data_IF_867530706596
#
_entry.id   IF_867530706596
#
_cell.length_a   1.000
_cell.length_b   1.000
_cell.length_c   1.000
_cell.angle_alpha   90.00
_cell.angle_beta   90.00
_cell.angle_gamma   90.00
#
_symmetry.space_group_name_H-M   'P 1'
#
loop_
_entity.id
_entity.type
_entity.pdbx_description
1 polymer ?
#
# COMPACT_ATOMS: atom_id res chain seq x y z
N UNK A 1 6.69 -2.97 -22.74
CA UNK A 1 7.00 -4.41 -23.00
C UNK A 1 5.59 -4.62 -21.92
N UNK A 2 5.02 -5.54 -22.02
CA UNK A 2 4.09 -6.37 -21.75
C UNK A 2 4.28 -7.03 -20.62
N UNK A 3 3.90 -6.66 -19.40
CA UNK A 3 3.70 -7.52 -18.25
C UNK A 3 2.26 -8.03 -18.43
N UNK A 4 2.09 -9.23 -18.74
CA UNK A 4 0.94 -9.82 -18.32
C UNK A 4 0.97 -10.37 -17.45
N UNK A 5 0.39 -10.08 -16.52
CA UNK A 5 -0.42 -10.73 -15.61
C UNK A 5 -0.73 -12.00 -15.49
N UNK A 6 0.35 -12.89 -15.32
CA UNK A 6 -0.24 -14.06 -15.27
C UNK A 6 -1.40 -14.75 -13.95
N UNK A 7 -2.63 -14.50 -14.48
CA UNK A 7 -3.31 -15.44 -13.11
C UNK A 7 -2.88 -16.96 -12.85
N UNK A 8 -2.25 -16.78 -12.00
CA UNK A 8 -2.07 -18.01 -11.32
C UNK A 8 -2.90 -19.08 -11.55
N UNK A 9 -2.39 -20.53 -12.48
CA UNK A 9 -3.29 -21.27 -12.43
C UNK A 9 -3.95 -22.02 -10.77
N UNK A 10 -5.39 -22.10 -10.79
CA UNK A 10 -5.79 -22.38 -9.43
C UNK A 10 -5.29 -23.84 -9.02
N UNK A 11 -4.51 -24.68 -9.29
CA UNK A 11 -4.08 -26.09 -8.88
C UNK A 11 -2.65 -26.84 -8.72
N UNK A 12 -1.75 -26.02 -9.20
CA UNK A 12 -0.75 -26.22 -8.44
C UNK A 12 -0.32 -26.45 -6.94
N UNK A 13 -0.07 -27.24 -6.64
CA UNK A 13 1.04 -27.70 -5.17
C UNK A 13 2.06 -26.85 -5.03
N UNK A 14 2.30 -25.61 -5.12
CA UNK A 14 3.13 -25.14 -4.75
C UNK A 14 3.47 -25.19 -2.97
N UNK A 15 4.93 -25.65 -2.67
CA UNK A 15 4.92 -26.05 -1.30
C UNK A 15 4.76 -24.60 -0.66
N UNK A 16 3.39 -24.66 0.27
CA UNK A 16 2.84 -23.17 1.02
C UNK A 16 4.29 -22.46 1.70
N UNK A 17 5.65 -23.04 1.63
CA UNK A 17 6.89 -22.33 2.81
C UNK A 17 7.43 -21.70 1.28
N UNK A 18 7.10 -21.73 0.28
CA UNK A 18 7.96 -20.93 -0.77
C UNK A 18 6.81 -20.04 -1.47
N UNK A 19 5.68 -19.56 -1.75
CA UNK A 19 4.97 -18.83 -1.53
C UNK A 19 5.53 -16.98 -1.51
N UNK A 20 5.22 -16.45 -1.95
CA UNK A 20 5.44 -14.79 -1.25
C UNK A 20 3.87 -14.69 -0.46
N UNK A 21 2.90 -15.13 -1.13
CA UNK A 21 2.24 -15.09 0.10
C UNK A 21 1.99 -15.64 0.87
N UNK A 22 2.56 -16.41 1.34
CA UNK A 22 2.62 -17.34 2.73
C UNK A 22 3.26 -16.41 3.53
N UNK A 23 4.84 -16.08 3.22
CA UNK A 23 5.85 -15.08 3.68
C UNK A 23 5.29 -13.89 3.99
N UNK A 24 4.34 -13.22 3.32
CA UNK A 24 3.80 -11.51 3.74
C UNK A 24 2.70 -12.09 4.84
N UNK A 25 2.24 -13.38 5.39
CA UNK A 25 1.33 -13.35 6.22
C UNK A 25 2.34 -13.89 7.63
N UNK A 26 3.05 -14.57 7.55
CA UNK A 26 4.14 -14.77 8.70
C UNK A 26 5.22 -13.11 9.07
N UNK A 27 5.23 -12.60 7.85
CA UNK A 27 5.84 -11.28 8.72
C UNK A 27 4.78 -10.41 9.33
N UNK A 28 3.72 -10.08 8.79
CA UNK A 28 2.57 -9.66 9.48
C UNK A 28 2.38 -10.13 10.57
N UNK A 29 2.13 -11.05 11.11
CA UNK A 29 1.89 -12.00 12.43
C UNK A 29 3.62 -11.74 12.89
N UNK A 30 4.62 -11.86 13.03
CA UNK A 30 5.95 -11.86 13.17
C UNK A 30 5.82 -10.25 13.88
N UNK A 31 5.29 -9.07 13.39
CA UNK A 31 5.11 -7.85 13.49
C UNK A 31 4.49 -7.30 14.84
N UNK A 32 2.92 -8.48 14.33
CA UNK A 32 2.21 -8.47 15.59
C UNK A 32 2.38 -9.13 16.71
N UNK A 33 3.24 -9.86 16.85
CA UNK A 33 3.91 -10.53 18.03
C UNK A 33 4.55 -9.63 18.84
N UNK A 34 5.39 -8.94 17.73
CA UNK A 34 6.63 -7.81 18.29
C UNK A 34 6.11 -6.58 19.08
N UNK A 35 4.60 -6.33 18.63
CA UNK A 35 4.08 -5.06 18.73
C UNK A 35 3.62 -5.39 19.88
N UNK A 36 2.59 -6.37 20.12
CA UNK A 36 1.97 -7.24 21.80
C UNK A 36 2.63 -7.25 22.27
N UNK A 37 4.25 -7.68 22.28
CA UNK A 37 4.95 -7.75 23.21
C UNK A 37 5.80 -6.42 24.00
N UNK A 38 5.49 -5.40 23.33
CA UNK A 38 5.90 -3.94 23.37
C UNK A 38 7.47 -3.76 23.23
N UNK A 39 8.06 -4.78 22.65
CA UNK A 39 9.26 -4.74 21.66
C UNK A 39 9.07 -3.34 20.76
N UNK A 40 7.81 -3.34 20.25
CA UNK A 40 7.73 -2.06 19.43
C UNK A 40 6.45 -1.58 19.52
N UNK A 41 6.79 -0.52 20.56
CA UNK A 41 5.69 0.42 21.25
C UNK A 41 5.05 1.30 20.73
N UNK A 42 6.29 2.19 19.89
CA UNK A 42 6.29 3.62 18.75
C UNK A 42 6.74 3.06 17.42
N UNK A 43 6.07 3.61 16.65
CA UNK A 43 6.47 4.03 15.41
C UNK A 43 7.43 5.55 15.46
N UNK A 44 8.41 5.67 15.21
CA UNK A 44 8.53 7.15 15.06
C UNK A 44 7.82 7.68 13.69
N UNK A 45 7.37 8.79 14.21
CA UNK A 45 6.83 10.20 13.38
C UNK A 45 7.24 11.26 12.98
N UNK A 46 7.55 11.54 12.00
CA UNK A 46 8.14 12.81 11.73
C UNK A 46 7.29 13.95 11.81
N UNK A 47 7.89 14.84 12.50
CA UNK A 47 7.48 16.10 13.33
C UNK A 47 6.85 17.01 12.35
N UNK A 48 5.72 18.07 12.65
CA UNK A 48 5.51 19.22 11.78
C UNK A 48 6.38 20.29 11.66
N UNK A 49 6.85 20.72 10.41
CA UNK A 49 7.84 21.97 10.13
C UNK A 49 7.16 23.10 9.61
N UNK A 50 7.48 24.15 9.65
CA UNK A 50 7.65 25.71 8.89
C UNK A 50 8.54 26.14 8.11
N UNK A 51 9.67 26.23 8.45
CA UNK A 51 10.73 27.29 8.09
C UNK A 51 11.98 26.18 7.71
N UNK A 52 12.81 25.83 8.59
CA UNK A 52 13.18 24.29 8.75
C UNK A 52 12.61 23.00 8.47
N UNK A 53 13.00 22.08 7.64
CA UNK A 53 12.82 20.89 7.69
C UNK A 53 13.60 20.13 8.34
N UNK A 54 14.35 20.56 8.82
CA UNK A 54 15.24 19.41 9.71
C UNK A 54 14.37 19.73 11.46
N UNK A 55 13.58 20.40 11.65
CA UNK A 55 13.19 20.77 13.16
C UNK A 55 12.28 19.51 13.31
N UNK A 56 12.00 19.30 11.62
CA UNK A 56 10.88 18.00 11.83
C UNK A 56 11.49 16.51 12.54
N UNK A 57 12.70 16.48 12.33
CA UNK A 57 13.71 15.28 13.15
C UNK A 57 13.88 15.75 14.49
N UNK A 58 13.33 16.59 14.90
CA UNK A 58 13.95 16.94 16.31
C UNK A 58 12.58 16.72 17.48
N UNK A 59 12.96 15.34 18.34
CA UNK A 59 11.70 15.23 19.23
C UNK A 59 11.40 16.84 20.11
N UNK A 60 10.19 17.12 21.15
CA UNK A 60 10.01 18.19 21.70
C UNK A 60 11.00 17.86 22.59
N UNK A 61 11.57 17.27 23.14
CA UNK A 61 12.96 16.54 24.26
C UNK A 61 13.82 16.39 24.06
N UNK A 62 14.39 17.03 23.21
CA UNK A 62 15.57 16.98 22.65
C UNK A 62 16.36 15.94 22.14
N UNK A 63 15.59 14.58 22.19
CA UNK A 63 16.13 13.04 21.70
C UNK A 63 15.47 13.49 19.83
N UNK A 64 17.00 12.58 19.14
CA UNK A 64 17.13 12.31 17.90
C UNK A 64 16.40 11.67 16.81
N UNK A 65 15.52 12.03 16.71
CA UNK A 65 14.16 10.81 15.51
C UNK A 65 14.96 10.22 14.63
N UNK A 66 15.92 10.26 14.23
CA UNK A 66 17.29 9.59 13.54
C UNK A 66 17.54 8.23 13.79
N UNK A 67 17.72 8.33 14.99
CA UNK A 67 18.46 7.28 15.70
C UNK A 67 17.23 6.33 15.60
N UNK A 68 15.63 5.91 16.32
CA UNK A 68 14.65 5.60 15.56
C UNK A 68 14.22 4.84 14.61
N UNK A 69 14.38 6.45 13.47
CA UNK A 69 14.53 6.08 12.13
C UNK A 69 15.66 5.08 11.48
N UNK A 70 16.59 4.86 11.82
CA UNK A 70 17.58 3.83 11.71
C UNK A 70 17.54 2.77 12.44
N UNK A 71 16.58 2.52 13.42
CA UNK A 71 16.14 1.00 14.08
C UNK A 71 15.13 0.60 13.27
N UNK A 72 14.37 1.76 12.91
CA UNK A 72 12.87 1.25 12.21
C UNK A 72 13.74 0.93 10.74
N UNK A 73 14.00 1.16 10.18
CA UNK A 73 14.84 0.71 8.81
C UNK A 73 15.58 -0.62 8.98
N UNK A 74 16.73 -0.36 9.98
CA UNK A 74 17.23 -1.92 10.38
C UNK A 74 16.02 -2.94 10.96
N UNK A 75 14.76 -2.63 11.22
CA UNK A 75 14.49 -3.83 11.84
C UNK A 75 13.55 -4.24 10.34
N UNK A 76 12.46 -3.08 10.06
CA UNK A 76 11.82 -3.56 8.95
C UNK A 76 12.74 -3.87 7.62
N UNK A 77 14.50 -3.74 7.16
CA UNK A 77 14.85 -4.54 6.61
C UNK A 77 15.42 -5.79 7.08
N UNK A 78 15.61 -5.83 8.18
CA UNK A 78 16.06 -7.50 8.87
C UNK A 78 14.69 -8.50 8.14
N UNK A 79 13.68 -8.12 8.72
CA UNK A 79 12.55 -8.96 8.61
C UNK A 79 12.37 -9.37 6.95
N UNK A 80 12.43 -8.10 6.32
CA UNK A 80 12.07 -8.25 4.73
C UNK A 80 13.27 -8.97 3.60
N UNK A 81 14.55 -8.63 4.14
CA UNK A 81 15.87 -9.38 4.21
C UNK A 81 15.43 -10.63 4.18
N UNK A 82 14.84 -11.44 5.51
CA UNK A 82 14.39 -12.67 6.11
C UNK A 82 14.11 -13.72 4.61
N UNK A 83 12.81 -12.65 4.33
CA UNK A 83 12.14 -13.29 3.20
C UNK A 83 12.45 -13.53 1.61
N UNK A 84 13.54 -12.25 1.07
CA UNK A 84 14.40 -11.86 -0.17
C UNK A 84 15.11 -13.41 0.10
N UNK A 85 15.93 -13.90 1.16
CA UNK A 85 17.02 -14.56 1.41
C UNK A 85 15.99 -16.27 0.95
N UNK A 86 14.96 -16.56 1.31
CA UNK A 86 14.12 -17.93 1.52
C UNK A 86 14.13 -17.84 -0.09
N UNK A 87 13.32 -16.41 -0.96
CA UNK A 87 12.98 -16.41 -2.13
C UNK A 87 13.89 -16.82 -3.38
N UNK A 88 15.44 -16.41 -2.83
CA UNK A 88 16.60 -16.79 -3.71
C UNK A 88 17.16 -15.43 -4.50
N UNK A 89 16.74 -14.00 -4.02
CA UNK A 89 16.90 -12.96 -4.52
C UNK A 89 18.48 -12.75 -3.65
N UNK A 90 19.26 -11.19 -4.13
CA UNK A 90 19.88 -10.59 -3.76
C UNK A 90 20.32 -9.83 -3.16
N UNK A 91 20.91 -10.24 -1.57
CA UNK A 91 20.27 -9.76 -0.50
C UNK A 91 20.62 -8.34 -0.31
N UNK A 92 22.11 -7.97 -1.52
CA UNK A 92 22.80 -6.52 -1.30
C UNK A 92 21.94 -5.57 -1.83
N UNK A 93 21.72 -6.42 -3.25
CA UNK A 93 20.55 -5.56 -4.36
C UNK A 93 19.55 -5.23 -3.81
N UNK A 94 18.88 -5.73 -2.65
CA UNK A 94 17.48 -5.75 -1.45
C UNK A 94 17.82 -4.60 -0.95
N UNK A 95 18.60 -4.71 -0.06
CA UNK A 95 19.30 -3.39 1.14
C UNK A 95 19.19 -2.38 -0.14
N UNK A 96 20.39 -2.00 -0.79
CA UNK A 96 20.16 -0.51 -1.46
C UNK A 96 18.85 -0.47 -2.10
N UNK A 97 18.36 -1.09 -2.56
CA UNK A 97 16.69 -0.77 -3.07
C UNK A 97 15.43 -0.26 -1.93
N UNK A 98 15.80 -1.10 -1.11
CA UNK A 98 15.11 -1.09 -0.07
C UNK A 98 15.34 0.19 0.86
N UNK A 99 16.38 0.73 0.69
CA UNK A 99 16.70 1.87 1.37
C UNK A 99 16.44 3.14 0.55
N UNK A 100 16.50 2.66 -0.38
CA UNK A 100 16.03 4.10 -1.79
C UNK A 100 14.78 4.10 -1.44
N UNK A 101 13.35 3.06 -1.21
CA UNK A 101 12.40 3.42 -0.93
C UNK A 101 12.16 4.21 -0.01
N UNK A 102 12.79 3.69 1.22
CA UNK A 102 12.20 3.92 2.76
C UNK A 102 12.57 5.70 2.13
N UNK A 103 14.23 6.17 1.84
CA UNK A 103 14.39 7.21 1.85
C UNK A 103 13.23 7.99 1.24
N UNK A 104 12.84 7.48 0.25
CA UNK A 104 11.45 8.25 -0.71
C UNK A 104 9.92 8.40 0.28
N UNK A 105 9.83 7.30 1.12
CA UNK A 105 8.99 7.06 2.05
C UNK A 105 9.02 8.55 2.86
N UNK A 106 10.36 8.43 3.74
CA UNK A 106 10.28 9.39 4.48
C UNK A 106 10.52 10.79 3.70
N UNK A 107 10.75 11.16 2.70
CA UNK A 107 11.03 12.34 1.91
C UNK A 107 9.29 12.43 1.84
N UNK A 108 8.40 11.70 1.80
CA UNK A 108 7.46 11.74 1.56
C UNK A 108 6.31 12.12 2.58
N UNK A 109 6.60 11.79 3.61
CA UNK A 109 6.24 12.51 5.29
C UNK A 109 6.77 13.40 5.59
N UNK A 110 8.12 13.96 5.18
CA UNK A 110 8.90 15.03 5.33
C UNK A 110 7.62 16.10 4.63
N UNK A 111 7.47 16.08 3.73
CA UNK A 111 6.70 16.92 2.70
C UNK A 111 5.05 17.02 3.23
N UNK A 112 4.35 15.89 3.49
CA UNK A 112 3.29 16.34 4.26
C UNK A 112 3.29 16.56 5.39
N UNK A 113 4.31 16.74 6.13
CA UNK A 113 4.81 17.54 7.39
C UNK A 113 4.55 19.44 7.54
N UNK A 114 4.95 19.71 6.22
CA UNK A 114 4.83 20.90 6.19
C UNK A 114 3.89 21.34 6.36
N UNK A 115 3.59 22.72 7.39
CA UNK A 115 2.75 23.26 7.69
C UNK A 115 1.71 23.79 6.54
N UNK A 116 1.86 24.24 5.83
CA UNK A 116 1.19 25.25 4.45
C UNK A 116 0.73 23.53 3.61
N UNK A 117 1.34 22.74 3.48
CA UNK A 117 0.69 21.22 2.86
C UNK A 117 -0.21 20.59 3.44
N UNK A 118 0.17 20.69 4.63
CA UNK A 118 -0.88 20.18 5.27
C UNK A 118 -2.06 20.76 5.67
N UNK A 119 -1.97 21.89 5.81
CA UNK A 119 -3.53 23.13 5.61
C UNK A 119 -3.98 22.83 4.36
N UNK A 120 -3.60 21.94 3.64
CA UNK A 120 -4.41 21.49 1.95
C UNK A 120 -4.72 20.46 2.33
N UNK A 121 -4.68 19.32 3.35
CA UNK A 121 -5.10 17.78 3.55
C UNK A 121 -4.19 17.03 2.25
N UNK A 122 -3.24 17.49 1.98
CA UNK A 122 -2.32 16.77 0.78
C UNK A 122 -1.48 15.23 1.56
N UNK A 123 -2.24 14.02 1.71
CA UNK A 123 -1.77 13.11 2.04
C UNK A 123 0.05 12.58 1.87
N UNK A 124 0.72 12.21 2.64
CA UNK A 124 1.83 11.70 1.68
C UNK A 124 1.82 10.58 0.89
N UNK A 125 0.74 9.89 0.99
CA UNK A 125 0.74 8.96 -0.03
C UNK A 125 0.68 9.29 -1.93
N UNK A 126 0.02 10.56 -2.01
CA UNK A 126 0.15 11.71 -3.01
C UNK A 126 1.60 11.51 -3.24
N UNK A 127 2.08 12.16 -2.26
CA UNK A 127 3.84 12.31 -2.94
C UNK A 127 4.40 11.32 -3.32
N UNK A 128 3.87 10.13 -2.56
CA UNK A 128 4.87 9.15 -2.59
C UNK A 128 4.58 8.24 -4.09
N UNK A 129 3.64 8.41 -4.61
CA UNK A 129 2.81 8.48 -6.25
C UNK A 129 3.44 9.00 -7.01
N UNK A 130 3.54 11.06 -6.52
CA UNK A 130 4.20 11.77 -7.50
C UNK A 130 5.82 11.18 -8.04
N UNK A 131 6.57 11.17 -6.76
CA UNK A 131 7.60 10.82 -6.85
C UNK A 131 8.16 9.33 -7.70
N UNK A 132 7.04 8.35 -7.65
CA UNK A 132 7.30 6.94 -8.02
C UNK A 132 6.77 7.47 -9.68
N UNK A 133 5.83 8.05 -9.97
CA UNK A 133 5.74 8.93 -11.14
C UNK A 133 7.13 9.40 -12.39
N UNK A 134 7.42 10.53 -11.00
CA UNK A 134 8.70 11.38 -11.90
C UNK A 134 9.65 10.68 -11.86
N UNK A 135 9.94 9.26 -11.39
CA UNK A 135 11.29 8.53 -11.35
C UNK A 135 10.94 7.70 -12.50
N UNK A 136 10.15 7.26 -12.54
CA UNK A 136 9.60 6.23 -13.61
C UNK A 136 9.48 7.05 -15.15
N UNK A 137 9.37 8.22 -15.45
CA UNK A 137 9.08 9.25 -16.42
C UNK A 137 10.56 9.14 -16.77
N UNK A 138 11.25 9.69 -15.60
CA UNK A 138 12.79 10.54 -16.27
C UNK A 138 13.53 9.49 -16.34
N UNK A 139 14.07 8.89 -15.38
CA UNK A 139 15.58 8.03 -15.42
C UNK A 139 14.74 6.72 -15.56
N UNK A 140 14.00 6.16 -15.31
CA UNK A 140 13.24 4.62 -15.32
C UNK A 140 13.68 3.95 -14.21
N UNK A 141 13.16 2.91 -13.47
CA UNK A 141 13.61 1.84 -12.57
C UNK A 141 14.60 1.17 -13.03
N UNK A 142 15.93 1.38 -12.47
CA UNK A 142 17.29 0.88 -12.47
C UNK A 142 17.09 -0.97 -12.33
N UNK A 143 17.84 -2.10 -12.58
CA UNK A 143 17.24 -3.41 -12.71
C UNK A 143 17.33 -3.93 -11.22
N UNK A 144 18.84 -3.15 -10.49
CA UNK A 144 18.85 -2.94 -9.16
C UNK A 144 18.21 -2.62 -8.39
N UNK A 145 17.29 -2.16 -8.33
CA UNK A 145 16.11 -1.36 -7.40
C UNK A 145 15.24 -2.26 -7.97
N UNK A 146 15.05 -3.00 -8.65
CA UNK A 146 13.58 -3.84 -8.80
C UNK A 146 13.69 -5.26 -7.80
N UNK A 147 14.44 -5.28 -7.22
CA UNK A 147 14.90 -6.45 -6.20
C UNK A 147 14.19 -5.82 -5.14
N UNK A 148 14.42 -4.59 -4.74
CA UNK A 148 13.19 -3.62 -3.58
C UNK A 148 12.07 -2.98 -3.99
N UNK A 149 11.63 -3.05 -5.00
CA UNK A 149 10.30 -2.89 -4.95
C UNK A 149 9.62 -3.87 -5.62
N UNK A 150 9.27 -4.59 -4.30
CA UNK A 150 8.38 -6.05 -4.28
C UNK A 150 7.15 -5.62 -3.32
N UNK A 151 6.31 -4.41 -4.39
CA UNK A 151 5.05 -4.03 -4.08
C UNK A 151 3.89 -5.08 -3.72
N UNK A 152 3.88 -6.24 -4.05
CA UNK A 152 3.27 -7.41 -3.74
C UNK A 152 3.00 -7.70 -2.26
N UNK A 153 4.78 -8.04 -2.27
CA UNK A 153 4.90 -8.44 -0.24
C UNK A 153 4.47 -7.33 0.59
N UNK A 154 4.95 -5.93 -0.12
CA UNK A 154 4.69 -4.63 0.90
C UNK A 154 3.46 -4.83 1.40
N UNK A 155 2.45 -4.57 -0.20
CA UNK A 155 0.70 -4.09 -0.32
C UNK A 155 -0.14 -5.55 1.05
N UNK A 156 0.74 -6.77 0.48
CA UNK A 156 -0.10 -8.18 1.35
C UNK A 156 0.60 -8.01 2.77
N UNK A 157 1.38 -7.41 3.28
CA UNK A 157 2.10 -7.50 4.61
C UNK A 157 1.62 -6.56 5.15
N UNK A 158 1.13 -5.35 4.68
CA UNK A 158 0.28 -4.32 5.03
C UNK A 158 -1.33 -4.13 5.19
N UNK A 159 -1.57 -5.45 4.55
CA UNK A 159 -3.27 -5.13 4.29
C UNK A 159 -3.26 -6.40 5.93
N UNK A 160 -2.61 -7.06 5.65
CA UNK A 160 -2.30 -8.26 7.50
C UNK A 160 -2.34 -7.27 8.41
N UNK A 161 -1.25 -6.57 8.73
CA UNK A 161 -1.22 -5.32 9.42
C UNK A 161 -2.51 -4.27 10.05
N UNK A 162 -2.82 -3.86 8.55
CA UNK A 162 -4.33 -3.22 8.76
C UNK A 162 -5.28 -4.11 9.17
N UNK A 163 -5.56 -5.09 8.70
CA UNK A 163 -6.49 -5.98 9.35
C UNK A 163 -6.65 -6.43 10.60
N UNK A 164 -5.13 -6.56 11.74
CA UNK A 164 -5.20 -6.70 13.11
C UNK A 164 -5.05 -5.35 13.64
N UNK A 165 -5.28 -4.19 13.13
CA UNK A 165 -5.07 -2.94 14.11
C UNK A 165 -6.52 -2.86 13.60
N UNK A 166 -7.48 -2.57 12.58
CA UNK A 166 -8.46 -2.24 12.60
C UNK A 166 -9.80 -3.10 13.11
N UNK A 167 -9.38 -4.50 12.81
CA UNK A 167 -10.44 -6.20 13.26
C UNK A 167 -10.29 -5.99 14.06
N UNK A 168 -9.50 -6.11 15.59
CA UNK A 168 -9.52 -6.48 16.81
C UNK A 168 -10.00 -5.15 17.49
N UNK A 169 -9.46 -3.99 17.00
CA UNK A 169 -9.79 -3.05 17.84
C UNK A 169 -11.50 -2.51 17.84
N UNK A 170 -12.11 -2.20 16.71
CA UNK A 170 -12.73 -1.27 16.04
C UNK A 170 -13.94 -2.24 15.44
N UNK A 171 -13.60 -4.00 15.21
CA UNK A 171 -14.99 -4.55 15.19
C UNK A 171 -15.54 -5.04 15.94
N UNK A 172 -15.00 -4.81 17.30
CA UNK A 172 -15.54 -5.68 18.46
C UNK A 172 -16.82 -4.22 18.96
N UNK A 173 -16.34 -2.82 18.80
CA UNK A 173 -16.80 -1.33 18.99
C UNK A 173 -17.76 -1.15 17.98
N UNK A 174 -17.69 -1.34 17.01
CA UNK A 174 -18.50 -0.86 15.55
C UNK A 174 -18.92 -1.97 15.05
N UNK A 175 -18.83 -3.20 15.15
CA UNK A 175 -19.35 -4.20 14.86
C UNK A 175 -20.80 -4.44 13.57
N UNK A 176 -21.64 -4.21 14.58
CA UNK A 176 -22.92 -4.07 13.61
C UNK A 176 -23.01 -2.28 13.22
N UNK A 177 -22.88 -1.60 13.43
CA UNK A 177 -23.02 -0.16 12.66
C UNK A 177 -22.04 -0.44 11.52
N UNK A 178 -21.10 -0.67 11.64
CA UNK A 178 -20.10 -0.61 10.59
C UNK A 178 -20.31 -1.31 9.59
N UNK A 179 -20.90 -3.00 9.86
CA UNK A 179 -21.48 -3.66 9.11
C UNK A 179 -22.30 -3.39 7.81
N UNK A 180 -23.39 -2.56 8.68
CA UNK A 180 -24.86 -1.54 8.21
C UNK A 180 -24.22 -0.57 7.06
N UNK A 181 -23.49 -0.16 7.70
CA UNK A 181 -22.51 1.09 6.39
C UNK A 181 -22.17 0.37 5.43
N UNK A 182 -21.40 -0.29 6.25
CA UNK A 182 -20.66 -1.34 4.65
C UNK A 182 -21.49 -2.27 3.71
N UNK A 183 -22.85 -2.57 4.75
CA UNK A 183 -23.09 -3.41 3.40
C UNK A 183 -24.54 -2.41 2.73
N UNK A 184 -24.66 -0.76 3.18
CA UNK A 184 -25.76 -0.11 2.47
C UNK A 184 -25.20 1.12 1.89
N UNK A 185 -23.91 1.27 2.54
CA UNK A 185 -23.32 2.43 1.72
C UNK A 185 -22.22 2.05 -0.01
N UNK A 186 -21.78 1.02 0.17
CA UNK A 186 -21.21 0.47 -0.78
C UNK A 186 -21.98 0.20 -1.98
N UNK A 187 -23.18 -0.18 -1.75
CA UNK A 187 -24.14 -1.15 -2.79
C UNK A 187 -24.57 0.74 -3.63
N UNK A 188 -24.87 1.63 -2.80
CA UNK A 188 -25.62 2.46 -3.04
C UNK A 188 -24.51 3.69 -3.79
N UNK A 189 -23.20 3.40 -3.33
CA UNK A 189 -22.23 4.33 -4.10
C UNK A 189 -21.91 3.83 -5.66
N UNK A 190 -21.85 2.40 -5.45
CA UNK A 190 -21.64 1.42 -6.63
C UNK A 190 -22.49 1.58 -7.96
N UNK A 191 -23.56 1.81 -7.26
CA UNK A 191 -25.25 2.28 -8.45
C UNK A 191 -25.18 4.03 -8.44
N UNK A 192 -25.42 4.43 -7.84
CA UNK A 192 -24.64 5.84 -8.03
C UNK A 192 -23.77 6.29 -9.26
N UNK A 193 -22.26 5.54 -8.89
CA UNK A 193 -20.73 6.10 -9.58
C UNK A 193 -21.61 5.45 -11.06
N UNK A 194 -22.17 4.03 -11.14
CA UNK A 194 -22.31 3.41 -12.49
C UNK A 194 -23.46 3.96 -13.09
N UNK A 195 -24.66 5.02 -12.53
CA UNK A 195 -25.67 5.97 -12.76
C UNK A 195 -24.68 7.25 -13.72
N UNK A 196 -24.08 7.22 -13.18
CA UNK A 196 -23.58 8.90 -13.39
C UNK A 196 -22.25 8.78 -14.63
N UNK A 197 -21.52 7.70 -14.38
CA UNK A 197 -20.75 7.07 -15.73
C UNK A 197 -21.84 6.83 -17.05
N UNK A 198 -22.74 6.30 -17.00
CA UNK A 198 -23.65 5.53 -18.05
C UNK A 198 -24.51 7.18 -18.22
N UNK A 199 -25.14 7.89 -17.41
CA UNK A 199 -25.69 9.03 -17.80
C UNK A 199 -25.47 10.04 -17.87
N UNK A 200 -24.84 10.80 -16.78
CA UNK A 200 -23.85 12.12 -16.98
C UNK A 200 -22.60 12.31 -17.85
N UNK A 201 -21.72 11.33 -17.86
CA UNK A 201 -20.69 11.11 -18.43
C UNK A 201 -21.03 10.44 -19.67
N UNK A 202 -21.74 10.09 -20.27
CA UNK A 202 -22.58 9.17 -21.98
C UNK A 202 -21.25 8.24 -21.76
N UNK A 203 -20.89 7.37 -20.81
CA UNK A 203 -19.89 5.83 -21.49
C UNK A 203 -20.55 4.91 -21.80
N UNK A 204 -20.09 4.36 -23.23
CA UNK A 204 -20.73 3.26 -23.97
C UNK A 204 -20.76 1.88 -23.74
N UNK A 205 -19.54 2.21 -23.00
CA UNK A 205 -18.88 0.63 -22.66
C UNK A 205 -19.51 0.12 -21.07
N UNK A 206 -20.51 -0.16 -20.72
CA UNK A 206 -21.22 -0.73 -19.68
C UNK A 206 -20.39 -1.54 -18.44
N UNK A 207 -19.57 -2.75 -18.99
CA UNK A 207 -18.76 -3.47 -18.58
C UNK A 207 -17.90 -2.29 -17.68
N UNK A 208 -17.09 -1.66 -18.62
CA UNK A 208 -15.54 -0.43 -18.22
C UNK A 208 -16.23 0.17 -16.67
N UNK A 209 -17.65 1.04 -17.15
CA UNK A 209 -18.38 1.79 -16.17
C UNK A 209 -18.67 1.32 -14.84
N UNK A 210 -18.91 -0.28 -14.86
CA UNK A 210 -19.08 -0.70 -13.45
C UNK A 210 -17.35 -1.39 -12.69
N UNK A 211 -16.66 -1.54 -13.96
CA UNK A 211 -15.40 -1.73 -13.17
C UNK A 211 -14.69 -0.17 -12.57
N UNK A 212 -15.36 1.02 -13.29
CA UNK A 212 -14.77 2.44 -12.55
C UNK A 212 -15.40 2.82 -11.42
N UNK A 213 -16.97 2.16 -11.60
CA UNK A 213 -17.72 2.28 -10.31
C UNK A 213 -17.14 1.72 -9.00
N UNK A 214 -16.73 0.49 -9.33
CA UNK A 214 -16.66 -0.44 -8.08
C UNK A 214 -15.32 -0.16 -7.45
N UNK A 215 -14.30 0.20 -8.38
CA UNK A 215 -12.71 0.56 -7.73
C UNK A 215 -12.42 1.69 -7.20
N UNK A 216 -13.65 2.54 -7.58
CA UNK A 216 -13.81 3.90 -6.84
C UNK A 216 -14.62 4.00 -5.79
N UNK A 217 -15.75 3.01 -5.18
CA UNK A 217 -16.68 3.18 -4.50
C UNK A 217 -16.07 1.79 -3.46
N UNK A 218 -15.14 1.34 -3.38
CA UNK A 218 -14.42 0.22 -2.75
C UNK A 218 -12.86 0.04 -2.62
N UNK A 219 -12.43 -0.56 -1.85
CA UNK A 219 -10.64 -0.33 -1.94
C UNK A 219 -9.88 -0.80 -3.38
N UNK A 220 -10.20 -0.62 -4.52
CA UNK A 220 -9.14 -0.13 -5.91
C UNK A 220 -9.16 -1.69 -6.58
N UNK A 221 -8.24 -2.20 -6.60
CA UNK A 221 -7.69 -3.03 -7.49
C UNK A 221 -8.57 -4.42 -7.37
N UNK A 222 -8.73 -4.77 -5.73
CA UNK A 222 -9.52 -5.83 -5.55
C UNK A 222 -10.93 -5.87 -6.18
N UNK A 223 -11.42 -4.83 -5.89
CA UNK A 223 -13.24 -4.29 -6.36
C UNK A 223 -13.20 -4.32 -8.16
N UNK A 224 -12.21 -4.27 -8.75
CA UNK A 224 -11.88 -3.83 -9.70
C UNK A 224 -12.39 -5.00 -11.01
N UNK A 225 -10.84 -5.90 -10.26
CA UNK A 225 -11.18 -7.78 -10.57
C UNK A 225 -12.70 -8.47 -10.31
N UNK A 226 -12.86 -7.96 -9.19
CA UNK A 226 -14.48 -8.82 -8.54
C UNK A 226 -15.50 -8.15 -10.01
N UNK A 227 -15.58 -6.90 -9.74
CA UNK A 227 -16.38 -5.88 -10.66
C UNK A 227 -16.03 -6.71 -12.30
N UNK A 228 -14.89 -6.51 -12.62
CA UNK A 228 -14.92 -7.47 -14.31
C UNK A 228 -15.33 -8.55 -14.18
N UNK A 229 -14.58 -9.79 -13.60
CA UNK A 229 -15.17 -10.96 -13.98
C UNK A 229 -16.99 -10.86 -13.67
N UNK A 230 -17.68 -10.05 -12.89
CA UNK A 230 -19.20 -10.51 -12.56
C UNK A 230 -19.51 -9.53 -13.83
N UNK A 231 -18.96 -8.25 -14.44
CA UNK A 231 -19.27 -7.47 -15.83
C UNK A 231 -19.05 -8.11 -17.17
N UNK A 232 -18.63 -8.90 -17.12
CA UNK A 232 -17.56 -9.86 -18.86
C UNK A 232 -16.82 -8.99 -19.27
N UNK A 233 -15.96 -7.66 -18.23
CA UNK A 233 -14.94 -6.34 -18.59
C UNK A 233 -14.20 -7.21 -19.40
N UNK A 234 -13.90 -6.69 -20.48
CA UNK A 234 -12.37 -6.87 -21.38
C UNK A 234 -11.24 -6.89 -20.53
N UNK A 235 -10.26 -7.15 -20.81
CA UNK A 235 -8.59 -7.08 -20.32
C UNK A 235 -8.02 -5.81 -20.45
N UNK A 236 -8.64 -5.13 -21.74
CA UNK A 236 -8.31 -3.49 -21.79
C UNK A 236 -9.23 -2.69 -20.66
N UNK A 237 -10.40 -3.01 -20.62
CA UNK A 237 -11.33 -2.10 -19.71
C UNK A 237 -10.48 -2.40 -18.33
N UNK A 238 -10.16 -3.56 -17.55
CA UNK A 238 -9.79 -3.61 -16.31
C UNK A 238 -8.08 -3.43 -16.22
N UNK A 239 -7.49 -3.28 -17.52
CA UNK A 239 -6.52 -2.48 -17.16
C UNK A 239 -6.25 -0.81 -17.29
N UNK A 240 -7.18 -0.69 -17.90
CA UNK A 240 -7.44 0.76 -18.05
C UNK A 240 -8.19 1.45 -16.89
N UNK A 241 -9.39 0.42 -16.16
CA UNK A 241 -9.68 0.79 -14.80
C UNK A 241 -8.77 0.96 -13.75
N UNK A 242 -7.82 0.53 -13.76
CA UNK A 242 -7.09 -0.14 -12.59
C UNK A 242 -5.83 0.76 -12.60
N UNK A 243 -5.51 1.65 -14.09
CA UNK A 243 -4.36 2.49 -13.75
C UNK A 243 -4.82 3.79 -14.07
#
# INVERSE_FOLDING_TARGET
>A
MTTSEEFIPIGGKVSALKSEDWWSVWIGVLILILAATGLVSHAPKIGTWTTNPLDAYTTKDGGNIFVSLLFLWGGLSLVFMSCVRVLGGRVWTFLLGFTVIMLLAEASFLLEGQVAIKAKDLPYALWALLFGLLISNTVGVPGWLLEGVKSELYIKTGLVLLGAEILFGNLVKLGPPGLFVGWTVVPICVVFMYWFGVKVLGMSNRPFVMVIAASTSVCGVSAAIAAAAASKATKEDLTLGVA
#
